data_IF_354248503646
#
_entry.id   IF_354248503646
#
_cell.length_a   1.000
_cell.length_b   1.000
_cell.length_c   1.000
_cell.angle_alpha   90.00
_cell.angle_beta   90.00
_cell.angle_gamma   90.00
#
_symmetry.space_group_name_H-M   'P 1'
#
loop_
_entity.id
_entity.type
_entity.pdbx_description
1 polymer ?
#
# COMPACT_ATOMS: atom_id res chain seq x y z
N UNK A 1 12.65 -19.64 15.96
CA UNK A 1 11.92 -19.08 14.62
C UNK A 1 13.87 -19.07 13.76
N UNK A 2 13.47 -19.30 12.41
CA UNK A 2 14.93 -19.49 11.92
C UNK A 2 15.23 -18.33 10.88
N UNK A 3 16.51 -17.96 10.98
CA UNK A 3 16.80 -16.80 10.33
C UNK A 3 16.51 -16.94 8.42
N UNK A 4 16.00 -17.83 7.98
CA UNK A 4 15.74 -18.41 6.79
C UNK A 4 14.44 -18.22 6.68
N UNK A 5 13.62 -18.32 7.37
CA UNK A 5 11.84 -17.95 7.61
C UNK A 5 11.68 -16.40 7.34
N UNK A 6 12.70 -15.52 7.83
CA UNK A 6 12.58 -14.49 7.63
C UNK A 6 12.69 -13.79 6.55
N UNK A 7 14.24 -13.94 5.88
CA UNK A 7 14.30 -14.14 4.73
C UNK A 7 13.32 -14.53 3.57
N UNK A 8 13.05 -15.54 3.56
CA UNK A 8 12.07 -16.16 2.98
C UNK A 8 10.93 -14.96 3.00
N UNK A 9 10.43 -14.65 3.74
CA UNK A 9 9.33 -13.68 3.77
C UNK A 9 9.67 -11.84 3.52
N UNK A 10 10.76 -11.68 3.59
CA UNK A 10 11.52 -10.50 2.90
C UNK A 10 11.38 -10.79 1.38
N UNK A 11 12.08 -12.19 0.94
CA UNK A 11 12.03 -12.10 -0.51
C UNK A 11 10.23 -12.35 -1.04
N UNK A 12 9.75 -12.57 -0.74
CA UNK A 12 8.24 -12.65 -1.16
C UNK A 12 7.06 -11.15 -0.81
N UNK A 13 7.93 -10.12 0.35
CA UNK A 13 7.83 -8.78 0.21
C UNK A 13 8.06 -8.26 -0.74
N UNK A 14 9.46 -8.32 -1.08
CA UNK A 14 10.20 -7.45 -2.09
C UNK A 14 9.54 -7.83 -3.57
N UNK A 15 9.24 -9.36 -3.69
CA UNK A 15 8.47 -9.48 -5.17
C UNK A 15 7.45 -9.20 -5.88
N UNK A 16 6.68 -8.82 -4.06
CA UNK A 16 4.92 -8.39 -4.09
C UNK A 16 5.40 -6.97 -4.93
N UNK A 17 6.21 -6.20 -3.79
CA UNK A 17 6.07 -4.79 -4.37
C UNK A 17 7.23 -4.19 -6.01
N UNK A 18 7.76 -5.68 -6.65
CA UNK A 18 7.88 -5.10 -7.50
C UNK A 18 7.05 -5.75 -9.05
N UNK A 19 6.30 -6.90 -8.53
CA UNK A 19 5.34 -7.27 -9.59
C UNK A 19 4.37 -6.99 -9.83
N UNK A 20 3.90 -6.27 -8.22
CA UNK A 20 2.40 -5.78 -8.00
C UNK A 20 2.07 -4.55 -8.66
N UNK A 21 3.44 -3.55 -7.36
CA UNK A 21 3.01 -2.37 -6.99
C UNK A 21 4.40 -1.39 -8.02
N UNK A 22 5.19 -2.12 -8.89
CA UNK A 22 5.74 -1.98 -10.13
C UNK A 22 7.07 -0.64 -9.58
N UNK A 23 7.25 -1.40 -8.10
CA UNK A 23 8.68 -0.71 -7.36
C UNK A 23 10.03 -1.79 -7.67
N UNK A 24 10.94 -0.53 -7.84
CA UNK A 24 12.64 -1.36 -8.23
C UNK A 24 13.12 -1.37 -6.87
N UNK A 25 13.72 -2.13 -6.77
CA UNK A 25 15.19 -2.39 -5.29
C UNK A 25 15.30 -0.80 -5.22
N UNK A 26 15.89 0.16 -6.02
CA UNK A 26 16.38 1.69 -5.47
C UNK A 26 15.23 2.16 -5.29
N UNK A 27 14.16 1.75 -5.58
CA UNK A 27 13.08 2.83 -5.27
C UNK A 27 12.71 2.43 -3.72
N UNK A 28 12.56 1.24 -3.44
CA UNK A 28 12.18 0.26 -2.36
C UNK A 28 13.37 0.88 -0.99
N UNK A 29 14.27 1.04 -1.41
CA UNK A 29 15.84 1.64 -0.57
C UNK A 29 15.88 3.31 -0.10
N UNK A 30 15.53 3.97 -1.65
CA UNK A 30 15.19 5.45 -1.07
C UNK A 30 13.78 5.39 -0.41
N UNK A 31 12.83 5.05 -0.74
CA UNK A 31 11.39 4.81 0.16
C UNK A 31 12.12 4.49 1.84
N UNK A 32 12.45 3.93 1.65
CA UNK A 32 13.25 3.21 3.50
C UNK A 32 14.11 4.08 4.15
N UNK A 33 14.87 5.43 3.28
CA UNK A 33 15.77 6.22 3.34
C UNK A 33 17.16 4.54 3.75
N UNK A 34 17.33 4.25 3.17
CA UNK A 34 18.61 3.47 2.70
C UNK A 34 18.90 3.31 1.51
N UNK A 35 20.23 2.41 2.22
CA UNK A 35 21.28 2.32 0.38
C UNK A 35 20.48 1.10 -0.06
N UNK A 36 20.24 0.90 -1.67
CA UNK A 36 19.91 -0.16 -2.43
C UNK A 36 21.17 -1.61 -1.74
N UNK A 37 22.23 -1.31 -1.72
CA UNK A 37 22.94 -2.24 -0.85
C UNK A 37 22.22 -3.08 0.47
N UNK A 38 21.66 -2.13 1.40
CA UNK A 38 21.07 -2.83 2.21
C UNK A 38 19.47 -3.75 2.16
N UNK A 39 18.95 -2.93 0.41
CA UNK A 39 17.62 -4.69 0.27
C UNK A 39 18.74 -5.49 0.07
N UNK A 40 19.22 -5.32 -0.88
CA UNK A 40 20.08 -6.74 -1.55
C UNK A 40 20.87 -7.36 -0.37
N UNK A 41 21.65 -6.77 0.73
CA UNK A 41 21.92 -7.79 1.72
C UNK A 41 20.77 -8.29 2.62
N UNK A 42 19.87 -7.62 2.86
CA UNK A 42 18.59 -8.21 3.25
C UNK A 42 17.66 -9.30 2.94
N UNK A 43 17.40 -9.02 1.46
CA UNK A 43 17.46 -10.36 0.32
C UNK A 43 18.00 -11.82 0.86
N UNK A 44 19.20 -11.44 0.93
CA UNK A 44 20.37 -12.58 0.91
C UNK A 44 20.45 -12.84 1.97
N UNK A 45 19.83 -12.33 3.09
CA UNK A 45 20.29 -13.01 4.78
C UNK A 45 21.27 -12.47 5.55
N UNK A 46 22.10 -11.95 4.62
CA UNK A 46 23.26 -11.08 5.01
C UNK A 46 22.73 -10.24 6.18
N UNK A 47 21.62 -9.12 6.10
CA UNK A 47 21.36 -8.74 7.00
C UNK A 47 20.10 -8.66 7.95
N UNK A 48 20.25 -8.91 8.80
CA UNK A 48 18.99 -9.03 9.69
C UNK A 48 17.81 -7.91 9.42
N UNK A 49 16.50 -8.19 9.57
CA UNK A 49 15.23 -7.69 9.45
C UNK A 49 15.49 -6.78 10.93
N UNK A 50 15.81 -5.50 11.27
CA UNK A 50 15.12 -4.42 12.38
C UNK A 50 14.16 -4.49 12.67
N UNK A 51 13.76 -4.50 13.94
CA UNK A 51 12.04 -4.31 14.49
C UNK A 51 11.79 -3.14 13.24
N UNK A 52 12.27 -1.67 13.55
CA UNK A 52 12.42 -0.23 12.87
C UNK A 52 12.24 -0.25 11.37
N UNK A 53 12.90 -1.23 10.74
CA UNK A 53 12.75 -1.31 9.16
C UNK A 53 11.55 -1.97 8.90
N UNK A 54 11.14 -3.00 9.71
CA UNK A 54 9.77 -3.66 9.66
C UNK A 54 8.45 -2.75 10.02
N UNK A 55 8.32 -1.93 10.57
CA UNK A 55 7.59 -0.71 10.84
C UNK A 55 7.83 -0.04 9.52
N UNK A 56 8.73 0.59 9.42
CA UNK A 56 8.77 0.82 8.33
C UNK A 56 8.16 0.31 7.00
N UNK A 57 8.62 -0.83 6.49
CA UNK A 57 7.87 -1.65 5.85
C UNK A 57 6.41 -1.69 5.65
N UNK A 58 5.68 -1.74 6.90
CA UNK A 58 4.00 -1.40 7.04
C UNK A 58 4.09 -0.09 6.79
N UNK A 59 4.40 0.81 7.44
CA UNK A 59 3.87 1.95 7.30
C UNK A 59 3.94 2.52 5.79
N UNK A 60 4.75 1.97 4.99
CA UNK A 60 5.08 2.84 3.66
C UNK A 60 4.35 2.05 2.75
N UNK A 61 4.51 0.47 2.84
CA UNK A 61 4.01 -0.47 1.58
C UNK A 61 3.08 -1.63 2.08
N UNK A 62 2.09 -0.89 3.42
CA UNK A 62 1.52 -1.66 3.96
C UNK A 62 1.88 -3.02 3.96
N UNK A 63 2.90 -3.61 4.10
CA UNK A 63 3.07 -4.73 4.69
C UNK A 63 3.22 -5.17 5.90
N UNK A 64 2.90 -6.28 6.80
CA UNK A 64 2.98 -6.17 8.21
C UNK A 64 4.31 -6.48 8.84
N UNK A 65 4.28 -5.99 9.59
CA UNK A 65 5.55 -6.25 10.56
C UNK A 65 5.49 -7.48 11.44
N UNK A 66 5.03 -7.73 12.14
CA UNK A 66 4.30 -9.17 12.45
C UNK A 66 4.28 -10.15 11.53
N UNK A 67 4.08 -10.16 10.54
CA UNK A 67 4.11 -11.22 9.45
C UNK A 67 5.47 -11.21 8.82
N UNK A 68 6.27 -9.57 8.44
CA UNK A 68 7.49 -10.07 8.11
C UNK A 68 8.59 -10.54 9.26
N UNK A 69 8.14 -10.51 10.43
CA UNK A 69 9.21 -10.88 11.90
C UNK A 69 9.01 -12.21 12.23
N UNK A 70 7.60 -12.41 12.80
CA UNK A 70 6.74 -13.57 13.50
C UNK A 70 6.24 -14.55 12.62
N UNK A 71 5.73 -14.11 11.00
CA UNK A 71 5.03 -14.76 10.23
C UNK A 71 3.60 -15.04 10.62
N UNK A 72 2.96 -14.20 11.44
CA UNK A 72 1.93 -14.02 11.90
C UNK A 72 0.90 -13.50 11.36
N UNK A 73 -0.46 -13.81 10.97
CA UNK A 73 -1.12 -12.98 10.12
C UNK A 73 -0.92 -13.20 8.98
N UNK A 74 -1.81 -12.29 7.81
CA UNK A 74 -1.47 -11.72 6.73
C UNK A 74 -0.35 -10.98 6.11
N UNK A 75 0.20 -11.15 5.18
CA UNK A 75 1.37 -10.10 4.22
C UNK A 75 1.32 -8.87 4.26
N UNK A 76 -0.03 -8.53 4.28
CA UNK A 76 -0.60 -7.31 3.77
C UNK A 76 -1.26 -6.84 5.18
N UNK A 77 -0.52 -6.05 5.72
CA UNK A 77 -1.60 -4.87 6.77
C UNK A 77 -2.57 -3.69 6.06
N UNK A 78 -3.45 -4.02 5.76
CA UNK A 78 -4.80 -3.03 6.03
C UNK A 78 -4.78 -2.40 7.21
N UNK A 79 -4.30 -0.98 7.22
CA UNK A 79 -4.47 -0.52 8.65
C UNK A 79 -6.11 -0.49 8.69
N UNK A 80 -6.86 -0.96 10.26
CA UNK A 80 -7.82 -1.38 10.72
C UNK A 80 -8.94 -0.25 10.21
N UNK A 81 -8.02 0.91 9.65
CA UNK A 81 -9.12 2.39 9.23
C UNK A 81 -9.07 2.14 7.41
N UNK A 82 -8.44 1.33 6.39
CA UNK A 82 -9.20 1.62 5.09
C UNK A 82 -10.23 0.34 5.54
N UNK A 83 -10.91 0.94 6.10
CA UNK A 83 -12.54 1.36 5.59
C UNK A 83 -13.08 -0.56 6.25
N UNK A 84 -13.99 -0.87 6.28
CA UNK A 84 -15.23 -2.08 5.73
C UNK A 84 -15.17 -2.73 4.53
N UNK A 85 -16.08 -3.63 4.44
CA UNK A 85 -15.91 -4.31 3.28
C UNK A 85 -17.14 -3.29 2.19
N UNK A 86 -17.55 -2.33 2.46
CA UNK A 86 -18.00 -1.10 2.19
C UNK A 86 -17.17 -0.47 1.26
N UNK A 87 -16.70 0.06 2.01
CA UNK A 87 -15.64 0.88 1.26
C UNK A 87 -14.32 0.27 0.12
N UNK A 88 -13.82 -1.03 0.70
CA UNK A 88 -12.91 -1.98 -0.20
C UNK A 88 -14.09 -1.93 -1.63
N UNK A 89 -15.32 -2.07 -1.34
CA UNK A 89 -16.43 -2.57 -2.59
C UNK A 89 -16.28 -1.23 -3.54
N UNK A 90 -16.47 0.03 -2.86
CA UNK A 90 -16.58 1.01 -3.45
C UNK A 90 -15.28 1.70 -4.00
N UNK A 91 -13.80 1.30 -3.27
CA UNK A 91 -12.53 1.43 -4.19
C UNK A 91 -12.65 0.79 -5.25
N UNK A 92 -13.44 -0.61 -5.20
CA UNK A 92 -13.30 -1.51 -6.49
C UNK A 92 -14.18 -0.67 -7.60
N UNK A 93 -15.51 -0.52 -7.41
CA UNK A 93 -16.11 0.85 -8.19
C UNK A 93 -15.56 1.81 -8.99
N UNK A 94 -14.89 2.23 -7.93
CA UNK A 94 -13.91 3.71 -8.28
C UNK A 94 -13.14 2.92 -9.35
N UNK A 95 -12.12 2.07 -9.36
CA UNK A 95 -10.77 1.55 -10.08
C UNK A 95 -11.41 1.33 -11.34
N UNK A 96 -12.98 -0.10 -11.36
CA UNK A 96 -12.95 -0.56 -12.53
C UNK A 96 -13.58 -0.03 -13.26
N UNK A 97 -13.94 2.06 -13.34
CA UNK A 97 -14.89 2.52 -13.91
C UNK A 97 -14.22 3.70 -14.21
N UNK A 98 -13.82 3.24 -15.82
CA UNK A 98 -13.07 4.56 -16.92
C UNK A 98 -13.55 6.05 -16.83
N UNK A 99 -12.40 6.60 -16.36
CA UNK A 99 -12.29 8.05 -15.98
C UNK A 99 -12.53 8.36 -14.38
N UNK A 100 -13.37 7.29 -13.75
CA UNK A 100 -13.81 8.02 -12.53
C UNK A 100 -12.70 8.18 -11.50
N UNK A 101 -11.70 7.96 -11.71
CA UNK A 101 -10.85 8.27 -10.67
C UNK A 101 -10.47 9.42 -11.03
N UNK A 102 -10.34 10.18 -12.12
CA UNK A 102 -9.69 11.54 -12.50
C UNK A 102 -10.93 12.53 -11.90
N UNK A 103 -11.98 11.82 -12.49
CA UNK A 103 -13.19 12.44 -12.03
C UNK A 103 -13.17 12.90 -10.39
N UNK A 104 -12.91 12.05 -9.76
CA UNK A 104 -12.94 11.76 -8.33
C UNK A 104 -11.94 12.92 -7.59
N UNK A 105 -10.83 12.75 -8.51
CA UNK A 105 -9.86 13.50 -7.95
C UNK A 105 -9.73 15.05 -8.37
N UNK A 106 -10.79 15.24 -9.43
CA UNK A 106 -11.03 16.82 -9.87
C UNK A 106 -11.87 17.71 -8.87
N UNK A 107 -12.68 16.70 -8.38
CA UNK A 107 -14.03 16.74 -7.17
C UNK A 107 -13.09 17.47 -6.11
N UNK A 108 -12.58 16.54 -5.80
CA UNK A 108 -11.75 16.52 -4.33
C UNK A 108 -11.03 18.32 -4.44
N UNK A 109 -10.98 18.84 -5.57
CA UNK A 109 -10.09 19.75 -5.84
C UNK A 109 -11.46 21.26 -5.72
N UNK A 110 -12.48 21.21 -5.40
CA UNK A 110 -13.15 21.78 -5.56
C UNK A 110 -13.50 22.72 -4.53
N UNK A 111 -14.52 23.59 -4.65
CA UNK A 111 -15.05 24.31 -3.18
C UNK A 111 -16.23 24.06 -2.66
N UNK A 112 -16.66 24.29 -1.48
CA UNK A 112 -18.15 23.42 -1.36
C UNK A 112 -19.08 23.96 -1.62
N UNK A 113 -19.06 25.31 -2.45
CA UNK A 113 -20.24 26.30 -3.50
C UNK A 113 -20.38 24.87 -4.38
N UNK A 114 -18.97 24.77 -5.17
CA UNK A 114 -19.48 24.18 -6.54
C UNK A 114 -19.13 22.20 -5.93
N UNK A 115 -19.43 22.14 -4.84
CA UNK A 115 -19.50 20.45 -5.27
C UNK A 115 -20.78 20.41 -4.45
N UNK A 116 -21.91 21.51 -3.97
CA UNK A 116 -23.04 21.51 -3.43
C UNK A 116 -23.68 21.35 -5.03
N UNK A 117 -23.27 22.35 -5.69
CA UNK A 117 -24.03 22.68 -7.23
C UNK A 117 -23.70 21.07 -8.03
N UNK A 118 -22.98 20.74 -7.69
CA UNK A 118 -22.73 19.22 -8.10
C UNK A 118 -23.54 18.15 -7.78
N UNK A 119 -23.98 18.59 -6.62
CA UNK A 119 -25.18 17.46 -5.55
C UNK A 119 -26.35 17.59 -5.97
N UNK A 120 -26.55 18.76 -6.68
CA UNK A 120 -28.08 19.12 -6.61
C UNK A 120 -27.86 18.80 -8.19
N UNK A 121 -27.16 18.90 -9.23
CA UNK A 121 -27.01 18.47 -10.04
C UNK A 121 -27.27 16.82 -10.27
N UNK A 122 -26.65 16.22 -9.56
CA UNK A 122 -26.57 14.61 -9.74
C UNK A 122 -28.39 14.25 -8.99
N UNK A 123 -28.81 14.99 -8.05
CA UNK A 123 -30.11 14.65 -7.92
C UNK A 123 -30.60 14.76 -8.84
N UNK A 124 -31.12 16.12 -9.86
CA UNK A 124 -31.63 15.82 -10.78
C UNK A 124 -31.42 15.49 -12.29
N UNK A 125 -30.51 14.63 -12.17
CA UNK A 125 -29.93 13.62 -13.09
C UNK A 125 -31.10 11.93 -12.58
N UNK A 126 -31.07 11.87 -11.74
CA UNK A 126 -31.36 10.68 -11.13
C UNK A 126 -33.19 10.54 -10.51
N UNK A 127 -33.58 11.63 -10.92
CA UNK A 127 -35.11 12.02 -10.65
C UNK A 127 -35.65 11.62 -12.16
#
# INVERSE_FOLDING_TARGET
>A
MSKTEIQNRINIALKFLKETRGFNQNQIAKKLAVTPGTITRLGNGENALTESMALLFEYIFGISSKWLIYGEGEMLFFPANIGDKEDIDFLHRIYNRKGMKILIESLLCLSDRDLAVIQVTVEKLNS
#
